data_IF_859576475304
#
_entry.id   IF_859576475304
#
_cell.length_a   1.000
_cell.length_b   1.000
_cell.length_c   1.000
_cell.angle_alpha   90.00
_cell.angle_beta   90.00
_cell.angle_gamma   90.00
#
_symmetry.space_group_name_H-M   'P 1'
#
loop_
_entity.id
_entity.type
_entity.pdbx_description
1 polymer ?
#
# COMPACT_ATOMS: atom_id res chain seq x y z
N UNK A 1 12.64 4.69 -29.16
CA UNK A 1 12.28 3.28 -28.91
C UNK A 1 10.73 3.72 -28.24
N UNK A 2 10.47 2.34 -28.80
CA UNK A 2 8.78 2.52 -28.25
C UNK A 2 8.46 2.38 -27.17
N UNK A 3 8.13 2.69 -25.88
CA UNK A 3 7.79 2.78 -24.68
C UNK A 3 6.14 2.07 -25.37
N UNK A 4 5.96 0.64 -25.00
CA UNK A 4 4.55 0.17 -25.52
C UNK A 4 3.74 0.20 -24.04
N UNK A 5 3.22 1.40 -24.05
CA UNK A 5 1.93 1.74 -23.13
C UNK A 5 1.61 0.19 -22.80
N UNK A 6 1.92 -0.38 -21.19
CA UNK A 6 0.76 -1.35 -20.71
C UNK A 6 -0.09 -1.42 -20.60
N UNK A 7 -1.16 -2.02 -21.69
CA UNK A 7 -2.26 -1.88 -21.59
C UNK A 7 -2.58 -2.77 -20.42
N UNK A 8 -3.12 -2.14 -19.46
CA UNK A 8 -3.32 -2.59 -17.90
C UNK A 8 -4.68 -2.81 -18.32
N UNK A 9 -5.42 -4.21 -18.33
CA UNK A 9 -6.55 -4.16 -18.62
C UNK A 9 -7.39 -3.83 -17.30
N UNK A 10 -8.92 -3.44 -17.66
CA UNK A 10 -9.51 -2.96 -16.39
C UNK A 10 -9.40 -4.19 -15.53
N UNK A 11 -8.91 -3.56 -14.45
CA UNK A 11 -9.15 -4.73 -13.03
C UNK A 11 -10.95 -4.74 -12.56
N UNK A 12 -10.98 -5.92 -12.45
CA UNK A 12 -12.38 -6.93 -12.11
C UNK A 12 -12.67 -5.57 -10.82
N UNK A 13 -13.20 -4.57 -10.98
CA UNK A 13 -14.01 -3.43 -9.55
C UNK A 13 -12.78 -2.35 -9.50
N UNK A 14 -12.43 -2.04 -10.28
CA UNK A 14 -12.45 -0.27 -10.16
C UNK A 14 -12.77 0.12 -10.40
N UNK A 15 -13.54 1.19 -9.75
CA UNK A 15 -14.82 2.15 -11.14
C UNK A 15 -13.67 3.03 -11.65
N UNK A 16 -14.16 3.21 -12.95
CA UNK A 16 -13.44 3.72 -14.16
C UNK A 16 -14.60 4.82 -14.66
N UNK A 17 -13.60 6.36 -14.60
CA UNK A 17 -14.12 7.77 -14.73
C UNK A 17 -13.91 7.95 -15.95
N UNK A 18 -13.78 8.93 -16.64
CA UNK A 18 -13.39 9.26 -18.06
C UNK A 18 -11.63 9.48 -17.86
N UNK A 19 -11.38 9.64 -16.68
CA UNK A 19 -9.85 10.05 -16.45
C UNK A 19 -8.71 8.72 -15.98
N UNK A 20 -9.90 7.96 -15.78
CA UNK A 20 -9.18 6.60 -14.92
C UNK A 20 -9.58 6.04 -13.57
N UNK A 21 -8.77 5.19 -13.07
CA UNK A 21 -9.23 4.75 -11.87
C UNK A 21 -9.69 5.34 -11.12
N UNK A 22 -10.86 5.67 -10.30
CA UNK A 22 -11.33 6.42 -9.03
C UNK A 22 -11.03 5.57 -7.75
N UNK A 23 -10.15 5.90 -7.31
CA UNK A 23 -10.14 5.71 -5.50
C UNK A 23 -10.94 6.53 -4.72
N UNK A 24 -11.37 5.72 -3.83
CA UNK A 24 -12.42 6.43 -2.14
C UNK A 24 -11.40 7.07 -1.60
N UNK A 25 -10.26 6.65 -1.34
CA UNK A 25 -9.64 6.43 -0.27
C UNK A 25 -7.41 6.54 -0.91
N UNK A 26 -6.82 8.00 -0.25
CA UNK A 26 -5.80 7.58 -0.90
C UNK A 26 -4.77 6.79 -0.89
N UNK A 27 -4.62 6.00 0.09
CA UNK A 27 -3.89 5.07 -0.07
C UNK A 27 -4.36 3.62 -1.14
N UNK A 28 -5.53 3.54 -1.84
CA UNK A 28 -5.62 2.63 -2.56
C UNK A 28 -5.06 2.98 -3.66
N UNK A 29 -5.00 4.47 -4.45
CA UNK A 29 -4.28 4.50 -5.59
C UNK A 29 -2.62 4.51 -4.72
N UNK A 30 -2.13 4.87 -3.81
CA UNK A 30 -0.93 4.38 -3.96
C UNK A 30 -0.10 2.58 -4.02
N UNK A 31 -1.41 2.24 -3.51
CA UNK A 31 -1.37 0.54 -3.60
C UNK A 31 -1.19 0.07 -4.44
N UNK A 32 -1.91 0.63 -6.00
CA UNK A 32 -2.28 0.27 -7.16
C UNK A 32 -0.80 0.77 -7.67
N UNK A 33 -0.47 2.12 -7.49
CA UNK A 33 0.97 2.30 -7.69
C UNK A 33 1.98 1.83 -7.80
N UNK A 34 2.11 1.05 -6.52
CA UNK A 34 3.19 0.13 -6.12
C UNK A 34 3.33 -1.07 -7.23
N UNK A 35 1.38 -1.92 -7.40
CA UNK A 35 1.16 -2.88 -8.16
C UNK A 35 1.75 -2.51 -9.67
N UNK A 36 1.62 -1.57 -10.15
CA UNK A 36 2.18 -1.34 -11.58
C UNK A 36 3.52 -0.92 -11.33
N UNK A 37 3.66 -0.30 -10.60
CA UNK A 37 5.65 -0.39 -10.42
C UNK A 37 6.25 -1.49 -10.31
N UNK A 38 5.92 -2.43 -10.00
CA UNK A 38 6.00 -3.62 -9.84
C UNK A 38 5.82 -5.16 -11.20
N UNK A 39 5.25 -4.77 -11.63
CA UNK A 39 4.79 -4.80 -13.11
C UNK A 39 5.65 -4.74 -13.97
N UNK A 40 5.61 -2.97 -14.33
CA UNK A 40 6.58 -2.58 -15.25
C UNK A 40 8.00 -2.94 -15.06
N UNK A 41 8.67 -3.20 -13.90
CA UNK A 41 9.77 -3.78 -13.68
C UNK A 41 9.83 -5.13 -13.96
N UNK A 42 9.13 -6.12 -14.23
CA UNK A 42 8.93 -7.04 -14.88
C UNK A 42 9.02 -8.38 -13.76
N UNK A 43 9.04 -8.08 -12.38
CA UNK A 43 8.87 -8.96 -11.37
C UNK A 43 7.82 -9.87 -11.45
N UNK A 44 6.84 -9.82 -12.05
CA UNK A 44 5.52 -10.46 -12.08
C UNK A 44 5.09 -10.41 -13.87
N UNK A 45 4.40 -11.06 -14.76
CA UNK A 45 3.29 -10.67 -15.57
C UNK A 45 2.32 -10.74 -14.87
N UNK A 46 1.19 -9.51 -15.52
CA UNK A 46 0.29 -9.06 -15.65
C UNK A 46 -1.21 -10.24 -14.99
N UNK A 47 -1.40 -11.29 -15.99
CA UNK A 47 -1.88 -12.13 -15.97
C UNK A 47 -1.81 -13.17 -14.66
N UNK A 48 -0.82 -13.00 -13.17
CA UNK A 48 -0.63 -13.88 -12.41
C UNK A 48 -0.77 -12.76 -11.44
N UNK A 49 -1.16 -11.79 -11.22
CA UNK A 49 -1.50 -10.58 -10.39
C UNK A 49 -3.09 -11.07 -10.82
N UNK A 50 -4.08 -10.96 -11.90
CA UNK A 50 -4.97 -11.34 -12.27
C UNK A 50 -5.54 -12.68 -11.73
N UNK A 51 -4.98 -13.50 -11.47
CA UNK A 51 -5.12 -15.09 -11.11
C UNK A 51 -4.94 -14.96 -9.72
N UNK A 52 -3.78 -14.60 -8.72
CA UNK A 52 -3.97 -14.18 -7.72
C UNK A 52 -4.87 -13.62 -6.70
N UNK A 53 -5.09 -12.33 -7.59
CA UNK A 53 -6.13 -11.81 -7.11
C UNK A 53 -7.82 -12.40 -6.93
N UNK A 54 -8.08 -13.01 -8.52
CA UNK A 54 -9.00 -13.87 -8.43
C UNK A 54 -9.03 -15.37 -7.74
N UNK A 55 -8.35 -15.39 -7.46
CA UNK A 55 -8.53 -16.64 -6.38
C UNK A 55 -8.36 -16.03 -4.96
N UNK A 56 -7.82 -14.89 -4.49
CA UNK A 56 -8.49 -14.17 -3.16
C UNK A 56 -9.75 -13.88 -2.86
N UNK A 57 -10.51 -13.18 -4.15
CA UNK A 57 -11.90 -13.14 -4.14
C UNK A 57 -12.41 -14.17 -3.76
N UNK A 58 -12.41 -15.51 -4.42
CA UNK A 58 -13.06 -17.34 -4.23
C UNK A 58 -12.46 -17.27 -2.76
N UNK A 59 -11.53 -17.20 -2.25
CA UNK A 59 -10.81 -18.00 -1.15
C UNK A 59 -11.40 -16.89 0.19
N UNK A 60 -11.98 -15.84 -0.01
CA UNK A 60 -12.19 -14.76 0.70
C UNK A 60 -13.56 -14.16 0.74
N UNK A 61 -14.60 -14.58 0.49
CA UNK A 61 -15.76 -13.46 0.63
C UNK A 61 -16.38 -12.67 1.54
N UNK A 62 -16.92 -11.76 1.17
CA UNK A 62 -17.45 -10.21 1.93
C UNK A 62 -18.07 -10.88 2.83
N UNK A 63 -17.77 -10.29 4.38
CA UNK A 63 -18.30 -10.86 5.75
C UNK A 63 -19.99 -10.01 5.97
N UNK A 64 -20.34 -10.76 6.80
CA UNK A 64 -21.59 -10.38 8.09
C UNK A 64 -21.54 -9.14 7.98
N UNK A 65 -21.82 -8.05 7.47
CA UNK A 65 -21.95 -6.58 7.51
C UNK A 65 -21.23 -5.98 7.09
N UNK A 66 -19.85 -6.24 5.93
CA UNK A 66 -18.95 -5.91 5.11
C UNK A 66 -19.35 -5.45 4.17
N UNK A 67 -19.19 -3.98 3.77
CA UNK A 67 -19.49 -3.52 2.63
C UNK A 67 -18.54 -3.67 1.09
N UNK A 68 -19.30 -4.08 -0.07
CA UNK A 68 -18.91 -5.32 -1.23
C UNK A 68 -17.46 -4.11 -1.37
N UNK A 69 -17.21 -2.63 -1.45
CA UNK A 69 -16.00 -2.08 -1.34
C UNK A 69 -14.95 -2.56 -0.54
N UNK A 70 -15.24 -2.57 0.92
CA UNK A 70 -14.32 -2.66 1.92
C UNK A 70 -13.84 -4.61 1.88
N UNK A 71 -14.87 -5.18 1.73
CA UNK A 71 -14.40 -6.71 0.95
C UNK A 71 -13.44 -6.73 -0.19
N UNK A 72 -13.52 -5.83 -1.13
CA UNK A 72 -12.78 -5.60 -2.52
C UNK A 72 -11.33 -5.44 -2.03
N UNK A 73 -11.48 -4.12 -1.53
CA UNK A 73 -10.33 -3.78 -1.09
C UNK A 73 -9.37 -4.34 0.25
N UNK A 74 -9.79 -5.42 1.13
CA UNK A 74 -9.10 -6.12 1.69
C UNK A 74 -8.65 -7.13 1.14
N UNK A 75 -9.63 -8.07 0.09
CA UNK A 75 -9.10 -9.22 -0.90
C UNK A 75 -7.72 -8.46 -1.91
N UNK A 76 -8.18 -7.45 -2.01
CA UNK A 76 -6.98 -6.73 -2.86
C UNK A 76 -5.47 -6.63 -2.20
N UNK A 77 -5.74 -6.05 -0.97
CA UNK A 77 -4.02 -6.15 -0.59
C UNK A 77 -4.03 -7.18 -0.08
N UNK A 78 -5.02 -8.64 0.58
CA UNK A 78 -4.35 -9.53 1.33
C UNK A 78 -4.09 -10.41 -0.51
N UNK A 79 -4.56 -10.45 -1.97
CA UNK A 79 -3.89 -10.27 -2.79
C UNK A 79 -2.34 -10.02 -3.03
N UNK A 80 -1.98 -8.39 -2.66
CA UNK A 80 -0.93 -7.56 -3.32
C UNK A 80 0.33 -8.19 -1.89
N UNK A 81 0.07 -8.93 -0.52
CA UNK A 81 0.66 -9.56 0.34
C UNK A 81 1.20 -10.76 0.19
N UNK A 82 0.55 -11.51 -0.74
CA UNK A 82 0.53 -13.19 -0.70
C UNK A 82 1.53 -12.46 -1.89
N UNK A 83 0.99 -12.03 -3.29
CA UNK A 83 2.08 -11.89 -4.09
C UNK A 83 3.79 -11.27 -3.86
N UNK A 84 3.92 -10.51 -3.06
CA UNK A 84 5.17 -9.76 -2.76
C UNK A 84 5.35 -10.79 -1.54
N UNK A 85 5.11 -11.63 -1.21
CA UNK A 85 5.66 -12.29 -0.26
C UNK A 85 6.48 -13.80 -1.18
N UNK A 86 5.45 -14.52 -2.54
CA UNK A 86 5.73 -14.99 -3.44
C UNK A 86 6.85 -14.82 -4.26
N UNK A 87 7.47 -13.55 -4.75
CA UNK A 87 8.20 -13.07 -5.38
C UNK A 87 9.41 -12.54 -4.28
N UNK A 88 9.55 -13.12 -3.00
CA UNK A 88 10.50 -12.89 -1.78
C UNK A 88 10.98 -11.43 -1.77
N UNK A 89 9.89 -10.39 -2.15
CA UNK A 89 10.63 -9.22 -1.46
C UNK A 89 10.22 -8.89 -0.19
N UNK A 90 9.38 -9.83 0.19
CA UNK A 90 8.99 -8.84 2.24
C UNK A 90 8.12 -10.68 2.49
N UNK A 91 8.49 -10.83 3.82
CA UNK A 91 7.69 -11.88 4.11
C UNK A 91 6.93 -11.23 5.25
N UNK A 92 5.63 -12.20 5.33
CA UNK A 92 4.68 -11.75 6.10
C UNK A 92 4.66 -11.48 7.13
N UNK A 93 6.00 -12.22 8.03
CA UNK A 93 6.45 -11.69 9.73
C UNK A 93 6.62 -10.04 9.42
N UNK A 94 7.65 -9.62 8.13
CA UNK A 94 7.48 -8.05 8.10
C UNK A 94 6.61 -7.88 8.11
N UNK A 95 6.04 -7.66 7.13
CA UNK A 95 4.96 -6.88 6.91
C UNK A 95 3.72 -6.88 8.56
N UNK A 96 3.64 -7.78 9.38
CA UNK A 96 2.75 -7.54 10.22
C UNK A 96 3.61 -7.16 11.58
N UNK A 97 5.39 -6.90 11.48
CA UNK A 97 6.14 -6.36 12.44
C UNK A 97 6.25 -4.73 12.19
N UNK A 98 5.56 -4.26 10.42
CA UNK A 98 5.63 -3.12 10.21
C UNK A 98 4.64 -2.40 10.67
N UNK A 99 3.58 -3.20 10.34
CA UNK A 99 2.10 -2.49 10.63
C UNK A 99 2.14 -2.25 12.47
N UNK A 100 2.21 -3.55 12.87
CA UNK A 100 3.18 -3.25 14.92
C UNK A 100 3.27 -2.06 14.73
N UNK A 101 4.53 -1.79 14.49
CA UNK A 101 5.44 -0.60 14.68
C UNK A 101 4.69 0.72 13.98
N UNK A 102 3.87 0.95 13.43
CA UNK A 102 3.04 2.09 12.56
C UNK A 102 1.90 2.32 13.94
N UNK A 103 1.07 1.01 14.03
CA UNK A 103 0.33 0.86 15.02
C UNK A 103 0.77 1.84 16.53
N UNK A 104 2.29 1.33 16.90
CA UNK A 104 3.13 1.69 18.58
C UNK A 104 3.31 2.95 17.83
N UNK A 105 3.51 3.59 16.74
CA UNK A 105 3.77 4.83 16.60
C UNK A 105 2.72 5.60 16.55
N UNK A 106 1.51 5.51 16.25
CA UNK A 106 0.39 6.07 16.07
C UNK A 106 -0.20 6.74 17.93
N UNK A 107 0.16 5.22 18.37
CA UNK A 107 -0.21 5.34 19.94
C UNK A 107 0.54 6.05 20.61
N UNK A 108 2.21 6.48 20.11
CA UNK A 108 2.95 6.89 20.71
C UNK A 108 3.35 8.66 20.61
N UNK A 109 2.48 8.95 19.55
CA UNK A 109 2.47 10.13 18.78
C UNK A 109 1.61 11.06 20.13
N UNK A 110 2.02 12.40 20.57
CA UNK A 110 1.22 13.36 21.17
C UNK A 110 0.52 13.67 20.56
N UNK A 111 -0.94 14.02 20.53
CA UNK A 111 -2.07 14.77 19.78
C UNK A 111 -1.39 15.98 18.83
N UNK A 112 -1.76 15.72 17.93
CA UNK A 112 -1.45 17.53 17.24
C UNK A 112 -0.12 16.91 16.82
N UNK A 113 0.75 16.14 16.56
CA UNK A 113 2.17 15.96 16.16
C UNK A 113 2.41 14.53 14.91
N UNK A 114 3.28 15.15 13.85
CA UNK A 114 2.98 14.17 12.67
C UNK A 114 3.74 12.25 13.41
N UNK A 115 2.63 11.54 13.32
CA UNK A 115 3.16 10.56 13.35
C UNK A 115 4.51 9.97 12.41
N UNK A 116 5.71 9.43 13.05
CA UNK A 116 6.85 8.84 12.18
C UNK A 116 6.66 7.78 13.14
N UNK A 117 7.43 6.33 12.32
CA UNK A 117 8.02 5.78 12.36
C UNK A 117 8.91 5.47 13.98
N UNK A 118 10.07 6.39 14.14
CA UNK A 118 10.68 6.47 15.35
C UNK A 118 9.85 6.67 16.85
N UNK A 119 8.76 7.25 16.52
CA UNK A 119 7.70 6.91 17.61
C UNK A 119 7.55 5.59 17.97
N UNK A 120 7.75 4.44 17.40
CA UNK A 120 7.39 3.18 17.72
C UNK A 120 8.43 3.10 18.77
N UNK A 121 9.59 2.94 18.62
CA UNK A 121 10.32 2.60 19.49
C UNK A 121 10.56 3.99 20.62
N UNK A 122 9.73 4.65 20.95
CA UNK A 122 9.64 5.91 22.19
C UNK A 122 8.54 6.76 22.85
N UNK A 123 8.01 5.51 23.51
CA UNK A 123 6.91 5.70 24.20
C UNK A 123 6.88 7.32 24.69
N UNK A 124 5.20 7.79 25.15
CA UNK A 124 5.52 9.01 25.30
C UNK A 124 5.66 8.99 27.39
N UNK A 125 6.67 10.29 27.15
CA UNK A 125 7.18 10.21 29.02
C UNK A 125 8.21 9.78 29.40
N UNK A 126 9.92 9.96 29.25
CA UNK A 126 11.02 9.82 29.84
C UNK A 126 11.83 11.24 29.41
N UNK A 127 13.15 11.54 29.88
CA UNK A 127 13.59 12.53 29.65
C UNK A 127 15.22 11.97 28.84
N UNK A 128 14.32 12.47 27.68
CA UNK A 128 15.62 12.59 26.72
C UNK A 128 15.40 13.69 25.59
N UNK A 129 16.53 14.42 25.17
CA UNK A 129 16.23 15.94 24.65
C UNK A 129 15.85 15.13 23.01
N UNK A 130 14.73 15.10 22.60
CA UNK A 130 14.39 15.70 21.08
C UNK A 130 14.63 16.49 20.19
N UNK A 131 15.29 16.30 19.58
CA UNK A 131 15.51 17.82 18.84
C UNK A 131 14.37 17.53 17.83
N UNK A 132 13.96 18.23 17.41
CA UNK A 132 13.07 18.07 16.20
C UNK A 132 14.01 18.75 14.78
N UNK A 133 14.39 17.46 13.83
CA UNK A 133 14.49 17.91 12.94
C UNK A 133 14.07 18.22 11.90
N UNK A 134 13.77 19.77 11.88
CA UNK A 134 13.24 20.00 11.08
C UNK A 134 13.99 20.87 9.49
N UNK A 135 14.46 19.27 9.25
CA UNK A 135 15.14 19.34 7.66
C UNK A 135 13.97 19.64 6.66
N UNK A 136 13.52 20.56 6.01
CA UNK A 136 13.02 20.46 4.70
C UNK A 136 13.06 19.01 3.49
N UNK A 137 12.28 18.40 3.68
CA UNK A 137 12.64 17.13 2.38
C UNK A 137 12.50 18.19 1.11
N UNK A 138 13.65 18.08 0.26
CA UNK A 138 14.09 18.66 -0.58
C UNK A 138 13.35 18.12 -1.71
N UNK A 139 12.18 18.41 -2.27
CA UNK A 139 11.26 17.52 -3.54
C UNK A 139 11.87 18.59 -4.36
N UNK A 140 13.02 17.42 -5.01
CA UNK A 140 13.38 17.87 -6.34
C UNK A 140 13.02 18.01 -7.87
N UNK A 141 12.62 19.27 -8.23
CA UNK A 141 11.85 19.68 -9.42
C UNK A 141 12.53 18.48 -10.25
N UNK A 142 11.48 18.18 -11.05
CA UNK A 142 11.80 17.18 -12.72
C UNK A 142 12.18 18.76 -13.41
N UNK A 143 12.71 18.05 -14.00
CA UNK A 143 13.50 18.85 -15.34
C UNK A 143 12.60 18.95 -16.61
N UNK A 144 12.58 19.34 -17.08
CA UNK A 144 11.67 19.45 -18.59
C UNK A 144 13.08 18.73 -19.46
#
# INVERSE_FOLDING_TARGET
MNASTPHIPAMAGLSLDKEGPVFDKPWQAQAFSLLVHLHQTGLFPWNEWVQTFSDEIKASPAQPGESVKDAYYRQWLAAMESMVTTLGLTGIEDITRRTEQWQQAYLNTPHGQPVTLLNASCPPAHEHEHLPRREPVAISRAAH
#
